data_IF_641056649351
#
_entry.id   IF_641056649351
#
_cell.length_a   1.000
_cell.length_b   1.000
_cell.length_c   1.000
_cell.angle_alpha   90.00
_cell.angle_beta   90.00
_cell.angle_gamma   90.00
#
_symmetry.space_group_name_H-M   'P 1'
#
loop_
_entity.id
_entity.type
_entity.pdbx_description
1 polymer ?
#
# COMPACT_ATOMS: atom_id res chain seq x y z
N UNK A 1 5.83 -10.96 -52.85
CA UNK A 1 6.06 -9.84 -53.14
C UNK A 1 4.70 -8.95 -52.34
N UNK A 2 4.05 -9.45 -50.65
CA UNK A 2 3.59 -9.43 -50.31
C UNK A 2 3.86 -8.66 -48.32
N UNK A 3 4.77 -9.05 -48.13
CA UNK A 3 5.35 -9.17 -46.57
C UNK A 3 5.61 -7.53 -46.68
N UNK A 4 6.31 -6.86 -47.61
CA UNK A 4 6.74 -5.42 -47.69
C UNK A 4 6.29 -4.44 -47.24
N UNK A 5 4.63 -4.61 -47.76
CA UNK A 5 4.17 -3.60 -47.87
C UNK A 5 3.04 -3.14 -46.56
N UNK A 6 3.10 -3.99 -45.57
CA UNK A 6 2.53 -3.52 -44.28
C UNK A 6 3.31 -3.12 -43.37
N UNK A 7 4.78 -3.62 -43.12
CA UNK A 7 5.83 -2.85 -42.34
C UNK A 7 6.09 -1.47 -42.85
N UNK A 8 6.10 -0.75 -43.86
CA UNK A 8 6.42 0.05 -44.65
C UNK A 8 4.95 1.27 -44.24
N UNK A 9 3.80 0.79 -44.05
CA UNK A 9 2.44 1.19 -43.73
C UNK A 9 2.80 1.58 -42.31
N UNK A 10 2.79 0.46 -41.38
CA UNK A 10 3.03 0.56 -39.72
C UNK A 10 3.99 1.64 -39.41
N UNK A 11 5.63 1.58 -39.84
CA UNK A 11 6.51 2.84 -39.58
C UNK A 11 5.93 4.30 -40.22
N UNK A 12 5.27 4.20 -41.14
CA UNK A 12 4.84 5.74 -41.19
C UNK A 12 3.51 6.27 -40.45
N UNK A 13 2.77 5.25 -39.61
CA UNK A 13 1.96 5.83 -38.80
C UNK A 13 2.33 5.95 -37.56
N UNK A 14 3.33 5.40 -37.29
CA UNK A 14 4.20 5.28 -35.92
C UNK A 14 4.83 6.72 -35.70
N UNK A 15 5.43 6.94 -37.14
CA UNK A 15 6.31 8.39 -37.42
C UNK A 15 5.48 9.20 -37.12
N UNK A 16 3.96 9.71 -37.59
CA UNK A 16 3.00 11.00 -37.16
C UNK A 16 2.59 10.80 -36.10
N UNK A 17 2.47 9.60 -35.27
CA UNK A 17 1.93 9.75 -34.23
C UNK A 17 2.85 10.57 -32.99
N UNK A 18 4.08 10.34 -33.41
CA UNK A 18 5.58 10.57 -32.55
C UNK A 18 5.18 12.41 -32.47
N UNK A 19 5.65 12.71 -34.26
CA UNK A 19 5.46 14.07 -34.83
C UNK A 19 4.38 14.66 -33.88
N UNK A 20 2.97 14.62 -33.75
CA UNK A 20 1.92 14.88 -33.31
C UNK A 20 2.01 15.51 -31.69
N UNK A 21 2.49 14.35 -31.18
CA UNK A 21 2.68 14.31 -29.63
C UNK A 21 3.85 15.20 -29.20
N UNK A 22 5.15 15.29 -29.90
CA UNK A 22 6.31 16.32 -30.13
C UNK A 22 5.74 17.71 -30.05
N UNK A 23 5.03 17.99 -30.88
CA UNK A 23 4.56 19.43 -31.12
C UNK A 23 3.71 19.55 -29.78
N UNK A 24 3.16 18.85 -29.39
CA UNK A 24 1.92 18.81 -28.49
C UNK A 24 2.45 19.48 -26.81
N UNK A 25 3.62 18.95 -27.14
CA UNK A 25 4.38 19.15 -25.75
C UNK A 25 5.13 20.61 -25.69
N UNK A 26 5.79 20.83 -26.90
CA UNK A 26 6.53 22.08 -26.86
C UNK A 26 5.20 23.07 -26.78
N UNK A 27 4.10 23.31 -27.06
CA UNK A 27 3.02 24.28 -26.99
C UNK A 27 2.35 24.38 -25.65
N UNK A 28 3.05 23.85 -24.69
CA UNK A 28 2.49 23.41 -23.17
C UNK A 28 3.63 24.20 -21.89
N UNK A 29 5.03 24.29 -22.88
CA UNK A 29 6.30 24.79 -22.22
C UNK A 29 6.86 26.56 -22.44
N UNK A 30 5.58 27.32 -22.85
CA UNK A 30 5.77 28.24 -23.05
C UNK A 30 4.72 29.63 -22.46
N UNK A 31 4.61 28.90 -21.15
CA UNK A 31 3.42 30.01 -20.52
C UNK A 31 3.93 30.41 -19.47
N UNK A 32 4.64 30.38 -18.49
CA UNK A 32 5.67 30.54 -17.41
C UNK A 32 6.93 31.20 -17.12
N UNK A 33 6.80 32.38 -17.60
CA UNK A 33 7.82 33.33 -16.82
C UNK A 33 7.11 34.74 -17.24
N UNK A 34 6.79 35.18 -16.13
CA UNK A 34 6.96 36.71 -15.84
C UNK A 34 6.69 37.13 -14.27
N UNK A 35 7.27 38.31 -13.63
CA UNK A 35 6.85 38.85 -12.71
C UNK A 35 7.40 38.07 -11.45
N UNK A 36 8.87 39.02 -10.87
CA UNK A 36 9.09 40.10 -11.42
C UNK A 36 10.10 40.80 -9.91
N UNK A 37 11.72 40.80 -9.75
CA UNK A 37 12.09 41.24 -8.82
C UNK A 37 12.60 42.79 -9.28
N UNK A 38 12.16 43.58 -8.40
CA UNK A 38 13.34 44.76 -8.37
C UNK A 38 13.14 45.74 -6.83
N UNK A 39 13.94 45.98 -6.40
CA UNK A 39 15.20 46.74 -6.10
C UNK A 39 14.84 47.50 -5.29
N UNK A 40 15.53 48.04 -3.83
CA UNK A 40 15.74 49.45 -3.42
C UNK A 40 15.25 50.08 -2.33
N UNK A 41 16.28 50.27 -1.15
CA UNK A 41 16.34 51.32 -0.16
C UNK A 41 15.85 52.27 0.29
N UNK A 42 16.42 52.38 2.02
CA UNK A 42 16.13 53.35 2.57
C UNK A 42 16.53 53.49 3.91
N UNK A 43 17.83 54.27 4.47
CA UNK A 43 17.92 54.38 5.69
C UNK A 43 17.37 54.66 6.86
N UNK A 44 17.82 54.18 8.15
CA UNK A 44 17.81 55.07 9.41
C UNK A 44 18.83 54.92 10.70
N UNK A 45 19.75 55.25 10.90
CA UNK A 45 20.72 55.16 12.13
C UNK A 45 19.67 55.49 13.40
N UNK A 46 19.81 54.81 14.26
CA UNK A 46 21.23 55.28 15.52
C UNK A 46 20.69 54.35 17.06
N UNK A 47 22.10 54.37 17.44
CA UNK A 47 22.80 53.98 18.91
C UNK A 47 21.39 53.94 19.95
N UNK A 48 21.60 53.06 20.53
CA UNK A 48 22.11 53.50 22.18
C UNK A 48 22.60 52.04 22.68
N UNK A 49 23.44 52.18 23.75
CA UNK A 49 24.31 51.25 24.49
C UNK A 49 23.75 50.46 25.90
N UNK A 50 24.03 49.46 26.32
CA UNK A 50 24.15 48.63 27.23
C UNK A 50 23.71 48.88 28.45
N UNK A 51 23.05 48.10 29.18
CA UNK A 51 23.42 48.00 30.82
C UNK A 51 23.02 46.07 30.67
N UNK A 52 24.01 45.75 31.38
CA UNK A 52 23.88 44.28 32.14
C UNK A 52 22.56 44.76 33.57
N UNK A 53 21.99 44.48 33.91
CA UNK A 53 21.50 43.78 35.77
C UNK A 53 21.22 42.22 35.09
N UNK A 54 21.90 41.21 36.16
CA UNK A 54 21.45 40.32 36.29
C UNK A 54 20.64 40.00 37.42
N UNK A 55 19.74 39.71 37.27
CA UNK A 55 18.68 39.03 38.71
C UNK A 55 17.72 38.14 37.96
N UNK A 56 17.84 37.27 38.57
CA UNK A 56 17.54 35.43 38.99
C UNK A 56 15.86 36.07 39.90
N UNK A 57 14.58 35.33 39.46
CA UNK A 57 14.00 34.36 40.95
C UNK A 57 12.85 33.97 40.02
N UNK A 58 12.74 32.30 39.51
CA UNK A 58 12.04 31.65 39.91
C UNK A 58 10.67 31.87 40.00
N UNK A 59 9.27 31.78 38.62
CA UNK A 59 8.69 31.81 38.76
C UNK A 59 8.16 29.92 38.17
N UNK A 60 8.43 29.01 39.10
CA UNK A 60 7.61 28.05 38.60
C UNK A 60 6.43 27.85 37.49
N UNK A 61 6.51 27.27 36.82
CA UNK A 61 5.27 27.16 35.57
C UNK A 61 5.39 25.82 36.06
N UNK A 62 3.88 25.81 36.68
CA UNK A 62 3.02 23.88 36.85
C UNK A 62 2.48 23.79 35.36
N UNK A 63 3.07 23.07 35.31
CA UNK A 63 3.05 22.41 34.05
C UNK A 63 1.41 21.19 34.86
N UNK A 64 0.28 21.57 34.83
CA UNK A 64 -0.85 21.31 34.58
C UNK A 64 -0.84 20.18 33.25
N UNK A 65 -0.05 18.87 33.28
CA UNK A 65 -0.32 17.58 32.78
C UNK A 65 -2.05 18.02 32.25
N UNK A 66 -2.44 17.86 31.19
CA UNK A 66 -4.07 17.25 30.68
C UNK A 66 -3.70 16.08 31.11
N UNK A 67 -4.75 15.36 32.03
CA UNK A 67 -4.94 13.93 31.85
C UNK A 67 -6.20 13.83 31.11
N UNK A 68 -5.61 13.53 30.03
CA UNK A 68 -6.16 13.05 29.27
C UNK A 68 -7.12 11.65 29.66
N UNK A 69 -8.28 11.79 29.91
CA UNK A 69 -9.49 10.76 30.19
C UNK A 69 -9.08 9.62 29.20
N UNK A 70 -8.55 8.49 29.51
CA UNK A 70 -8.65 7.48 28.53
C UNK A 70 -9.75 7.10 28.07
N UNK A 71 -10.79 7.06 26.58
CA UNK A 71 -11.48 6.50 26.77
C UNK A 71 -11.41 5.10 26.93
N UNK A 72 -11.86 4.81 27.91
CA UNK A 72 -11.80 3.33 28.42
C UNK A 72 -12.86 2.29 27.88
N UNK A 73 -12.87 1.98 26.38
CA UNK A 73 -13.97 0.96 25.91
C UNK A 73 -13.24 -0.45 26.14
N UNK A 74 -13.93 -1.34 26.63
CA UNK A 74 -13.97 -2.59 26.50
C UNK A 74 -13.36 -2.87 25.68
N UNK A 75 -13.27 -3.19 24.29
CA UNK A 75 -12.08 -3.55 23.66
C UNK A 75 -11.10 -1.84 22.77
N UNK A 76 -10.04 -2.02 22.10
CA UNK A 76 -9.29 -1.54 21.81
C UNK A 76 -8.51 -1.87 20.84
N UNK A 77 -8.66 -2.52 20.13
CA UNK A 77 -7.82 -2.60 18.66
C UNK A 77 -7.39 -1.90 17.86
N UNK A 78 -5.98 -2.10 17.58
CA UNK A 78 -5.31 -1.19 16.81
C UNK A 78 -4.64 -1.41 15.33
N UNK A 79 -5.18 -1.48 14.16
CA UNK A 79 -4.66 -2.01 12.79
C UNK A 79 -3.85 -1.08 12.15
N UNK A 80 -2.56 -1.37 11.46
CA UNK A 80 -1.67 -0.90 10.41
C UNK A 80 -1.70 -1.51 9.43
N UNK A 81 -1.96 -0.52 8.22
CA UNK A 81 -1.67 -0.95 7.07
C UNK A 81 -0.65 -0.24 5.70
N UNK A 82 0.27 -0.59 5.85
CA UNK A 82 0.83 0.14 4.52
C UNK A 82 0.97 0.08 3.28
N UNK A 83 0.92 0.76 2.38
CA UNK A 83 1.26 0.75 0.59
C UNK A 83 2.03 -0.03 0.75
N UNK A 84 2.48 -0.40 -0.80
CA UNK A 84 3.22 -1.19 -1.50
C UNK A 84 4.79 -1.21 -0.97
N UNK A 85 5.43 -2.39 -0.95
CA UNK A 85 6.20 -3.08 -0.53
C UNK A 85 7.11 -3.85 -1.57
N UNK A 86 8.28 -3.57 -1.91
CA UNK A 86 9.29 -4.37 -2.67
C UNK A 86 10.47 -4.08 -2.29
N UNK A 87 11.39 -5.28 -2.06
CA UNK A 87 12.29 -5.78 -1.68
C UNK A 87 13.27 -6.98 -2.37
N UNK A 88 12.55 -6.91 -3.92
CA UNK A 88 13.30 -7.36 -5.07
C UNK A 88 14.99 -6.96 -4.97
N UNK A 89 15.96 -7.67 -5.55
CA UNK A 89 17.18 -7.67 -6.15
C UNK A 89 17.14 -6.79 -6.87
N UNK A 90 18.43 -5.92 -7.06
CA UNK A 90 18.53 -4.65 -8.11
C UNK A 90 17.51 -3.97 -7.87
N UNK A 91 16.52 -3.51 -7.01
CA UNK A 91 15.83 -2.92 -7.01
C UNK A 91 16.35 -1.44 -6.09
N UNK A 92 16.37 -0.22 -6.21
CA UNK A 92 17.01 0.95 -5.80
C UNK A 92 16.42 0.32 -4.28
N UNK A 93 15.55 0.44 -3.87
CA UNK A 93 15.13 0.36 -2.28
C UNK A 93 16.27 -0.81 -1.74
N UNK A 94 16.50 -2.22 -2.25
CA UNK A 94 16.99 -3.19 -2.02
C UNK A 94 18.34 -2.97 -1.65
N UNK A 95 18.80 -1.75 -2.57
CA UNK A 95 20.22 -1.85 -3.01
C UNK A 95 20.44 -0.52 -1.67
N UNK A 96 19.65 0.06 -1.07
CA UNK A 96 19.34 0.64 0.09
C UNK A 96 19.78 0.07 1.51
N UNK A 97 18.39 -0.77 1.58
CA UNK A 97 18.78 -1.49 2.24
C UNK A 97 20.17 -2.61 2.80
N UNK A 98 20.58 -2.87 1.45
CA UNK A 98 21.30 -4.00 1.65
C UNK A 98 22.49 -2.80 2.04
N UNK A 99 22.69 -1.80 1.81
CA UNK A 99 24.06 -0.79 2.52
C UNK A 99 23.86 -0.82 3.98
N UNK A 100 22.69 -1.13 4.44
CA UNK A 100 22.54 -1.22 6.03
C UNK A 100 22.79 -2.34 6.64
N UNK A 101 23.12 -3.45 5.54
CA UNK A 101 23.73 -4.91 6.24
C UNK A 101 21.62 -5.35 6.12
N UNK A 102 20.55 -5.61 5.51
CA UNK A 102 19.70 -5.71 5.34
C UNK A 102 18.91 -5.40 6.47
N UNK A 103 19.16 -4.47 7.41
CA UNK A 103 17.86 -3.41 8.28
C UNK A 103 17.61 -2.47 7.48
N UNK A 104 16.45 -2.47 7.53
CA UNK A 104 15.32 -1.84 7.17
C UNK A 104 14.69 -1.19 8.24
N UNK A 105 15.06 -1.06 9.39
CA UNK A 105 14.71 -0.30 10.35
C UNK A 105 15.41 1.12 10.03
N UNK A 106 16.48 0.91 9.67
CA UNK A 106 17.24 1.87 9.17
C UNK A 106 17.25 2.44 8.16
N UNK A 107 16.18 2.25 7.05
CA UNK A 107 16.16 2.78 5.90
C UNK A 107 14.83 3.53 6.10
N UNK A 108 13.82 3.68 6.91
CA UNK A 108 12.76 3.57 7.29
C UNK A 108 12.79 5.15 8.32
N UNK A 109 11.40 5.77 8.57
CA UNK A 109 11.70 6.72 9.68
C UNK A 109 11.21 5.89 11.18
N UNK A 110 11.74 6.20 12.57
CA UNK A 110 11.60 5.47 13.55
C UNK A 110 10.14 5.27 13.95
N UNK A 111 9.80 6.47 13.74
CA UNK A 111 7.91 6.86 13.77
C UNK A 111 7.00 6.06 13.34
N UNK A 112 7.31 5.86 12.00
CA UNK A 112 6.39 4.46 10.80
C UNK A 112 6.86 3.45 11.21
N UNK A 113 7.73 2.90 12.12
CA UNK A 113 8.02 1.48 12.89
C UNK A 113 7.62 1.31 13.92
N UNK A 114 7.78 2.50 15.16
CA UNK A 114 6.69 2.54 15.92
C UNK A 114 5.29 2.58 16.14
N UNK A 115 4.83 2.77 14.95
CA UNK A 115 3.24 2.66 14.56
C UNK A 115 3.30 1.68 14.06
N UNK A 116 3.99 0.59 13.54
CA UNK A 116 3.69 -0.93 13.15
C UNK A 116 3.92 -1.66 14.19
N UNK A 117 4.88 -1.60 15.17
CA UNK A 117 5.20 -2.29 15.95
C UNK A 117 4.18 -2.26 16.77
N UNK A 118 3.51 -1.19 17.55
CA UNK A 118 3.00 -0.86 18.36
C UNK A 118 0.91 -1.69 18.16
N UNK A 119 0.47 -1.15 16.88
CA UNK A 119 -0.80 -2.12 16.35
C UNK A 119 -0.70 -3.00 16.85
N UNK A 120 -2.09 -3.98 16.88
CA UNK A 120 -1.87 -5.28 17.48
C UNK A 120 -2.24 -6.14 15.97
N UNK A 121 -2.51 -5.58 14.68
CA UNK A 121 -2.07 -6.21 13.30
C UNK A 121 -1.58 -5.17 12.49
N UNK A 122 -0.45 -5.34 12.11
CA UNK A 122 0.38 -4.77 10.89
C UNK A 122 0.07 -5.64 9.68
N UNK A 123 -0.32 -4.61 8.48
CA UNK A 123 -0.52 -5.49 7.33
C UNK A 123 0.27 -5.25 6.16
N UNK A 124 1.23 -5.81 5.25
CA UNK A 124 1.69 -5.09 4.26
C UNK A 124 1.33 -5.85 2.43
N UNK A 125 1.41 -4.71 2.10
CA UNK A 125 1.00 -5.71 0.21
C UNK A 125 2.74 -5.94 0.34
N UNK A 126 2.63 -7.37 0.16
CA UNK A 126 3.94 -7.81 -0.18
C UNK A 126 3.84 -8.06 -1.95
N UNK A 127 4.90 -6.83 -2.84
CA UNK A 127 4.69 -6.68 -4.34
C UNK A 127 5.05 -7.48 -4.84
N UNK A 128 6.04 -8.20 -4.86
CA UNK A 128 7.03 -9.26 -5.31
C UNK A 128 7.29 -10.94 -5.10
N UNK A 129 7.76 -11.83 -5.59
CA UNK A 129 7.94 -13.26 -5.61
C UNK A 129 9.34 -13.22 -4.59
N UNK A 130 9.12 -14.09 -3.47
CA UNK A 130 10.55 -15.09 -2.85
C UNK A 130 11.08 -16.02 -4.07
N UNK A 131 12.12 -15.96 -4.50
CA UNK A 131 12.90 -17.28 -4.98
C UNK A 131 14.08 -17.01 -5.63
N UNK A 132 14.82 -18.13 -5.78
CA UNK A 132 16.21 -18.07 -6.61
C UNK A 132 15.54 -18.99 -7.51
N UNK A 133 14.68 -19.46 -8.23
CA UNK A 133 14.02 -20.69 -9.00
C UNK A 133 13.05 -19.34 -9.70
N UNK A 134 12.67 -19.99 -11.24
CA UNK A 134 11.89 -19.50 -12.28
C UNK A 134 12.75 -18.62 -13.21
N UNK A 135 11.75 -18.19 -14.19
CA UNK A 135 12.10 -17.22 -15.27
C UNK A 135 11.34 -16.04 -15.21
N UNK A 136 11.46 -14.85 -15.29
CA UNK A 136 10.82 -14.17 -15.10
C UNK A 136 9.70 -13.88 -16.29
N UNK A 137 8.39 -13.96 -16.46
CA UNK A 137 7.43 -14.25 -17.21
C UNK A 137 7.75 -13.74 -18.87
N UNK A 138 7.46 -13.81 -19.76
CA UNK A 138 8.12 -13.75 -21.07
C UNK A 138 6.82 -12.14 -21.13
N UNK A 139 7.38 -11.28 -21.67
CA UNK A 139 6.17 -9.75 -22.00
C UNK A 139 6.01 -9.01 -20.69
N UNK A 140 6.57 -9.55 -19.81
CA UNK A 140 6.05 -8.55 -18.57
C UNK A 140 6.97 -7.69 -18.41
N UNK A 141 6.49 -5.89 -18.52
CA UNK A 141 7.37 -5.04 -18.10
C UNK A 141 8.29 -5.21 -16.91
N UNK A 142 8.02 -5.59 -15.62
CA UNK A 142 8.30 -5.24 -14.72
C UNK A 142 8.26 -6.55 -13.76
N UNK A 143 9.72 -6.96 -13.26
CA UNK A 143 9.42 -7.92 -12.91
C UNK A 143 10.45 -8.36 -11.57
N UNK A 144 9.64 -8.11 -10.45
CA UNK A 144 10.41 -8.43 -8.77
C UNK A 144 10.50 -9.43 -7.98
N UNK A 145 11.96 -10.16 -7.80
CA UNK A 145 12.00 -11.24 -7.40
C UNK A 145 13.37 -11.07 -6.11
N UNK A 146 12.91 -11.41 -4.94
CA UNK A 146 13.78 -11.15 -3.79
C UNK A 146 14.48 -12.78 -3.28
N UNK A 147 15.20 -12.72 -2.66
CA UNK A 147 16.00 -14.29 -2.17
C UNK A 147 14.76 -14.65 -1.32
N UNK A 148 14.74 -15.72 -0.99
CA UNK A 148 13.67 -16.50 0.37
C UNK A 148 14.44 -15.79 1.75
N UNK A 149 15.24 -15.61 1.87
CA UNK A 149 16.11 -14.89 3.15
C UNK A 149 15.57 -13.71 3.95
N UNK A 150 14.97 -13.29 2.59
CA UNK A 150 14.55 -11.30 2.52
C UNK A 150 13.44 -11.47 3.12
N UNK A 151 12.54 -12.72 3.43
CA UNK A 151 11.62 -12.30 4.08
C UNK A 151 11.44 -12.07 5.71
N UNK A 152 12.33 -12.57 6.44
CA UNK A 152 12.33 -12.02 7.49
C UNK A 152 12.95 -10.72 7.91
N UNK A 153 12.85 -9.55 6.50
CA UNK A 153 12.98 -8.13 6.70
C UNK A 153 11.36 -8.00 7.10
N UNK A 154 10.42 -8.56 6.73
CA UNK A 154 9.10 -8.08 7.60
C UNK A 154 9.00 -7.94 8.87
N UNK A 155 9.27 -8.98 9.76
CA UNK A 155 9.70 -9.17 11.27
C UNK A 155 10.54 -7.73 11.60
N UNK A 156 11.48 -7.28 11.19
CA UNK A 156 11.67 -6.39 11.61
C UNK A 156 11.06 -5.59 11.87
N UNK A 157 9.96 -4.86 10.63
CA UNK A 157 9.04 -3.77 10.63
C UNK A 157 7.73 -4.34 11.70
N UNK A 158 7.90 -5.74 12.03
CA UNK A 158 6.72 -5.71 12.69
C UNK A 158 5.40 -6.47 12.35
N UNK A 159 5.73 -6.85 11.21
CA UNK A 159 4.34 -7.28 10.30
C UNK A 159 4.14 -8.28 10.49
N UNK A 160 2.53 -8.25 10.78
CA UNK A 160 1.68 -9.67 11.13
C UNK A 160 1.34 -10.79 10.28
N UNK A 161 1.02 -9.70 9.25
CA UNK A 161 0.07 -10.72 7.58
C UNK A 161 0.90 -9.76 6.86
N UNK A 162 0.92 -10.53 5.33
CA UNK A 162 1.37 -10.39 3.98
C UNK A 162 0.20 -10.70 3.08
N UNK A 163 -0.30 -9.67 2.72
CA UNK A 163 -1.02 -9.54 1.45
C UNK A 163 -0.64 -9.80 -0.01
N UNK A 164 -0.86 -11.00 -0.36
CA UNK A 164 -0.61 -11.31 -2.22
C UNK A 164 -1.33 -11.26 -3.01
N UNK A 165 -2.59 -10.94 -2.65
CA UNK A 165 -3.13 -10.71 -3.91
C UNK A 165 -2.72 -9.32 -4.78
N UNK A 166 -1.58 -9.75 -5.68
CA UNK A 166 -1.38 -8.11 -6.44
C UNK A 166 -0.91 -8.85 -7.90
N UNK A 167 -0.22 -7.73 -8.93
CA UNK A 167 0.33 -8.28 -10.04
C UNK A 167 1.44 -9.13 -9.51
N UNK A 168 2.08 -9.02 -8.87
CA UNK A 168 3.68 -9.24 -9.11
C UNK A 168 4.17 -10.19 -8.10
N UNK A 169 3.46 -11.14 -7.31
CA UNK A 169 3.64 -12.22 -6.54
C UNK A 169 3.56 -13.39 -7.73
N UNK A 170 4.11 -13.73 -9.08
CA UNK A 170 3.78 -14.59 -10.38
C UNK A 170 4.81 -14.13 -10.98
N UNK A 171 5.76 -12.71 -11.00
CA UNK A 171 6.67 -12.90 -11.69
C UNK A 171 7.56 -13.92 -12.17
N UNK A 172 7.88 -14.60 -11.65
CA UNK A 172 8.71 -16.00 -12.01
C UNK A 172 8.12 -17.33 -12.02
N UNK A 173 6.89 -16.75 -12.13
CA UNK A 173 6.07 -18.25 -12.38
C UNK A 173 6.00 -19.05 -11.26
N UNK A 174 5.30 -20.10 -11.47
CA UNK A 174 4.50 -21.01 -9.95
C UNK A 174 5.59 -21.28 -9.24
N UNK A 175 6.67 -21.92 -9.41
CA UNK A 175 7.94 -22.18 -9.05
C UNK A 175 7.98 -21.11 -7.97
N UNK A 176 8.26 -19.92 -8.81
CA UNK A 176 8.32 -18.57 -7.25
C UNK A 176 7.59 -18.24 -6.55
N UNK A 177 6.03 -18.65 -6.84
CA UNK A 177 5.22 -18.15 -6.09
C UNK A 177 4.96 -19.34 -5.11
N UNK A 178 5.28 -20.72 -5.77
CA UNK A 178 5.30 -21.80 -4.37
C UNK A 178 6.50 -21.34 -3.37
N UNK A 179 7.77 -21.18 -3.90
CA UNK A 179 8.89 -20.30 -3.23
C UNK A 179 8.26 -19.51 -2.59
N UNK A 180 7.69 -18.45 -2.70
CA UNK A 180 6.98 -17.19 -1.79
C UNK A 180 6.27 -17.73 -0.31
N UNK A 181 4.71 -18.95 -0.99
CA UNK A 181 4.34 -18.95 0.48
C UNK A 181 5.34 -20.10 1.36
N UNK A 182 6.37 -20.79 1.08
CA UNK A 182 7.41 -21.18 1.80
C UNK A 182 8.59 -20.04 2.67
N UNK A 183 8.65 -19.29 1.55
CA UNK A 183 9.66 -18.13 2.32
C UNK A 183 9.17 -17.68 3.55
N UNK A 184 7.37 -16.77 3.16
CA UNK A 184 6.64 -16.64 4.41
C UNK A 184 6.40 -17.24 5.69
N UNK A 185 6.02 -18.68 5.41
CA UNK A 185 5.97 -19.52 6.46
C UNK A 185 7.33 -19.84 7.16
N UNK A 186 8.37 -20.05 6.67
CA UNK A 186 9.45 -19.63 7.29
C UNK A 186 9.56 -18.81 8.05
N UNK A 187 9.51 -17.72 7.61
CA UNK A 187 9.45 -16.24 8.52
C UNK A 187 8.68 -16.45 9.38
N UNK A 188 7.22 -17.03 9.78
CA UNK A 188 6.29 -16.98 10.49
C UNK A 188 5.36 -16.12 9.93
N UNK A 189 4.98 -15.33 9.32
CA UNK A 189 4.42 -14.32 8.54
C UNK A 189 3.49 -15.29 7.55
N UNK A 190 2.39 -15.23 8.29
CA UNK A 190 0.84 -15.72 7.37
C UNK A 190 0.76 -14.80 5.91
N UNK A 191 -0.04 -15.21 5.72
CA UNK A 191 -0.83 -14.35 4.36
C UNK A 191 -2.05 -15.19 3.67
N UNK A 192 -2.32 -14.10 2.75
CA UNK A 192 -4.08 -13.69 2.30
C UNK A 192 -3.91 -13.03 0.57
N UNK A 193 -4.98 -13.60 0.28
CA UNK A 193 -5.54 -13.32 -1.23
C UNK A 193 -4.73 -14.04 -1.82
N UNK A 194 -3.64 -15.68 -1.92
CA UNK A 194 -3.16 -16.25 -2.74
C UNK A 194 -2.85 -17.18 -1.92
N UNK A 195 -2.94 -18.78 -3.07
CA UNK A 195 -2.83 -19.77 -2.57
C UNK A 195 -2.39 -20.62 -3.51
N UNK A 196 -2.23 -22.08 -2.85
CA UNK A 196 -1.99 -23.25 -3.91
C UNK A 196 -3.28 -23.96 -4.81
N UNK A 197 -4.18 -23.38 -4.42
CA UNK A 197 -5.47 -23.59 -4.66
C UNK A 197 -6.46 -22.40 -4.55
N UNK A 198 -7.99 -22.15 -5.20
CA UNK A 198 -9.13 -21.35 -5.13
C UNK A 198 -9.14 -21.28 -3.29
N UNK A 199 -8.98 -22.25 -2.65
CA UNK A 199 -9.79 -22.39 -1.33
C UNK A 199 -8.69 -21.54 -0.52
N UNK A 200 -7.64 -21.78 -0.60
CA UNK A 200 -6.40 -21.25 0.28
C UNK A 200 -6.31 -19.93 -0.57
N UNK A 201 -6.34 -19.48 -1.59
CA UNK A 201 -6.62 -18.02 -2.23
C UNK A 201 -7.41 -17.21 -1.27
N UNK A 202 -8.76 -17.45 -1.14
CA UNK A 202 -9.90 -17.30 -0.95
C UNK A 202 -9.85 -17.60 0.90
N UNK A 203 -9.08 -17.78 1.56
CA UNK A 203 -9.24 -18.39 3.36
C UNK A 203 -8.70 -16.78 4.29
N UNK A 204 -9.80 -16.31 4.24
CA UNK A 204 -9.64 -15.14 5.53
C UNK A 204 -8.35 -15.25 6.38
N UNK A 205 -7.32 -14.63 6.92
CA UNK A 205 -6.91 -14.48 7.69
C UNK A 205 -7.65 -14.03 9.13
N UNK A 206 -7.72 -15.18 10.04
CA UNK A 206 -8.13 -14.50 10.93
C UNK A 206 -7.56 -14.43 12.62
N UNK A 207 -7.98 -13.09 13.52
CA UNK A 207 -6.88 -12.98 14.78
C UNK A 207 -8.14 -12.40 15.83
N UNK A 208 -7.56 -12.94 16.87
CA UNK A 208 -8.73 -12.77 18.18
C UNK A 208 -7.77 -11.44 19.18
N UNK A 209 -8.18 -10.20 18.78
CA UNK A 209 -7.84 -9.33 19.75
C UNK A 209 -8.91 -8.42 20.43
N UNK A 210 -8.45 -8.51 21.56
CA UNK A 210 -9.33 -8.21 23.21
C UNK A 210 -10.88 -8.36 22.74
N UNK A 211 -10.62 -9.99 22.31
CA UNK A 211 -11.73 -11.32 22.47
C UNK A 211 -12.84 -10.56 21.41
N UNK A 212 -12.08 -9.59 20.33
CA UNK A 212 -13.15 -9.52 18.75
C UNK A 212 -12.53 -10.07 18.30
N UNK A 213 -13.10 -11.08 17.27
CA UNK A 213 -12.06 -11.94 15.76
C UNK A 213 -12.20 -10.45 14.81
N UNK A 214 -11.10 -10.51 14.10
CA UNK A 214 -11.04 -9.63 13.03
C UNK A 214 -10.71 -10.83 12.00
N UNK A 215 -11.20 -10.51 10.67
CA UNK A 215 -11.18 -11.06 9.68
C UNK A 215 -10.38 -9.94 8.34
N UNK A 216 -8.93 -10.80 7.74
CA UNK A 216 -8.54 -9.85 6.77
C UNK A 216 -8.68 -10.78 5.55
N UNK A 217 -9.34 -10.19 4.35
CA UNK A 217 -9.74 -11.34 3.05
C UNK A 217 -8.79 -9.67 2.05
N UNK A 218 -8.40 -10.41 1.41
CA UNK A 218 -7.94 -9.76 -0.14
C UNK A 218 -7.71 -10.15 -1.61
N UNK A 219 -7.96 -9.54 -2.49
CA UNK A 219 -8.32 -9.72 -3.99
C UNK A 219 -7.77 -8.78 -4.94
N UNK A 220 -7.09 -9.29 -6.02
CA UNK A 220 -7.02 -8.29 -7.18
C UNK A 220 -7.73 -7.88 -8.13
N UNK A 221 -7.93 -6.88 -9.27
CA UNK A 221 -7.67 -6.49 -10.13
C UNK A 221 -6.89 -5.80 -11.65
N UNK A 222 -5.61 -5.50 -10.61
CA UNK A 222 -4.42 -4.58 -11.36
C UNK A 222 -4.41 -4.78 -12.50
N UNK A 223 -4.02 -6.10 -12.97
CA UNK A 223 -3.82 -6.19 -14.53
C UNK A 223 -4.84 -5.94 -15.58
N UNK A 224 -4.39 -5.27 -16.70
CA UNK A 224 -5.18 -5.21 -18.23
C UNK A 224 -5.07 -6.73 -18.74
N UNK A 225 -4.26 -7.45 -18.69
CA UNK A 225 -3.64 -8.32 -19.49
C UNK A 225 -3.52 -9.86 -18.79
N UNK A 226 -3.89 -9.67 -17.52
CA UNK A 226 -4.69 -10.66 -16.25
C UNK A 226 -2.75 -11.67 -16.47
N UNK A 227 -2.15 -11.42 -16.16
CA UNK A 227 -0.84 -11.96 -16.46
C UNK A 227 -0.37 -13.56 -15.34
N UNK A 228 -0.58 -12.80 -14.04
CA UNK A 228 -0.71 -13.50 -12.60
C UNK A 228 -2.09 -13.94 -12.50
N UNK A 229 -2.27 -15.43 -12.75
CA UNK A 229 -3.40 -16.40 -12.93
C UNK A 229 -4.22 -16.18 -11.69
N UNK A 230 -5.50 -16.46 -11.59
CA UNK A 230 -6.58 -16.70 -10.40
C UNK A 230 -6.01 -18.27 -10.10
N UNK A 231 -6.53 -18.80 -8.88
CA UNK A 231 -6.11 -19.65 -8.46
C UNK A 231 -7.13 -20.67 -8.65
N UNK A 232 -7.20 -21.95 -8.96
CA UNK A 232 -8.02 -22.74 -9.51
C UNK A 232 -7.50 -24.15 -8.57
N UNK A 233 -9.09 -24.79 -8.40
CA UNK A 233 -9.21 -25.85 -7.73
C UNK A 233 -7.78 -26.75 -7.63
N UNK A 234 -6.91 -26.58 -8.78
CA UNK A 234 -5.55 -27.24 -8.58
C UNK A 234 -4.22 -26.95 -9.15
N UNK A 235 -4.51 -25.54 -9.05
CA UNK A 235 -3.29 -24.93 -9.48
C UNK A 235 -2.86 -23.81 -8.89
N UNK A 236 -1.78 -22.72 -8.80
CA UNK A 236 -1.39 -22.01 -7.34
C UNK A 236 -1.67 -20.15 -8.20
N UNK A 237 -2.23 -19.37 -7.77
CA UNK A 237 -2.49 -17.98 -8.42
C UNK A 237 -3.49 -16.95 -6.90
N UNK A 238 -3.52 -15.61 -7.56
CA UNK A 238 -4.41 -15.42 -6.66
C UNK A 238 -6.03 -15.75 -6.62
N UNK A 239 -6.48 -14.54 -5.26
CA UNK A 239 -8.00 -14.18 -6.04
C UNK A 239 -8.06 -12.98 -6.73
N UNK A 240 -8.56 -13.17 -7.28
CA UNK A 240 -9.27 -11.97 -8.41
C UNK A 240 -10.05 -11.74 -8.28
N UNK A 241 -10.97 -10.25 -8.32
CA UNK A 241 -11.63 -9.59 -8.46
C UNK A 241 -12.84 -8.82 -9.49
N UNK A 242 -12.21 -9.08 -11.00
CA UNK A 242 -12.87 -8.24 -12.24
C UNK A 242 -14.03 -8.75 -12.47
N UNK A 243 -14.27 -10.18 -11.83
CA UNK A 243 -15.09 -10.51 -11.66
C UNK A 243 -16.07 -10.55 -10.00
N UNK A 244 -16.75 -10.01 -9.12
CA UNK A 244 -16.63 -9.85 -8.13
C UNK A 244 -17.18 -10.82 -7.19
N UNK A 245 -17.85 -11.93 -7.86
CA UNK A 245 -18.55 -13.00 -7.14
C UNK A 245 -17.61 -14.32 -5.73
N UNK A 246 -16.63 -14.32 -6.65
CA UNK A 246 -16.26 -14.69 -5.45
C UNK A 246 -14.88 -13.87 -4.22
N UNK A 247 -15.13 -13.06 -4.67
CA UNK A 247 -14.62 -11.88 -3.46
C UNK A 247 -15.76 -11.50 -2.71
N UNK A 248 -16.91 -11.10 -3.38
CA UNK A 248 -18.10 -10.85 -2.26
C UNK A 248 -18.20 -12.03 -1.30
N UNK A 249 -18.11 -13.59 -2.03
CA UNK A 249 -18.22 -14.42 -1.28
C UNK A 249 -18.11 -14.56 -0.08
N UNK A 250 -16.16 -14.40 -0.50
CA UNK A 250 -15.12 -14.12 0.43
C UNK A 250 -15.42 -13.36 1.97
N UNK A 251 -15.99 -12.46 1.10
CA UNK A 251 -16.26 -11.66 2.52
C UNK A 251 -17.48 -11.31 3.32
N UNK A 252 -18.69 -11.82 2.54
CA UNK A 252 -19.77 -12.94 3.13
C UNK A 252 -18.91 -13.91 4.41
N UNK A 253 -18.29 -14.98 3.85
CA UNK A 253 -17.90 -15.66 4.54
C UNK A 253 -17.13 -15.17 5.71
N UNK A 254 -16.04 -14.61 5.79
CA UNK A 254 -15.25 -13.73 6.78
C UNK A 254 -16.80 -13.37 8.06
N UNK A 255 -17.35 -12.37 7.16
CA UNK A 255 -18.75 -11.62 8.27
C UNK A 255 -19.39 -12.32 8.74
N UNK A 256 -19.69 -13.58 8.63
CA UNK A 256 -20.42 -14.67 9.10
C UNK A 256 -19.28 -15.37 10.43
N UNK A 257 -17.91 -15.34 10.31
CA UNK A 257 -17.07 -15.80 11.42
C UNK A 257 -16.56 -14.80 12.01
N UNK A 258 -16.55 -13.42 11.83
CA UNK A 258 -15.93 -12.70 12.63
C UNK A 258 -16.29 -10.93 12.95
N UNK A 259 -16.66 -10.79 13.80
CA UNK A 259 -16.58 -9.09 14.03
C UNK A 259 -16.34 -8.36 13.55
N UNK A 260 -15.58 -8.06 12.73
CA UNK A 260 -14.69 -6.97 12.20
C UNK A 260 -14.22 -7.76 10.40
N UNK A 261 -14.79 -7.08 9.31
CA UNK A 261 -14.03 -7.30 7.74
C UNK A 261 -13.32 -6.79 7.61
N UNK A 262 -12.15 -6.65 7.54
CA UNK A 262 -11.20 -6.04 6.69
C UNK A 262 -10.82 -6.30 5.04
N UNK A 263 -11.16 -5.77 4.02
CA UNK A 263 -10.90 -6.26 3.16
C UNK A 263 -9.58 -5.62 2.32
N UNK A 264 -8.66 -5.90 1.64
CA UNK A 264 -7.96 -5.43 1.16
C UNK A 264 -7.49 -5.61 -0.51
N UNK A 265 -7.76 -4.31 -1.18
CA UNK A 265 -7.81 -4.53 -2.98
C UNK A 265 -6.71 -4.16 -3.63
N UNK A 266 -6.05 -4.62 -4.32
CA UNK A 266 -4.55 -4.37 -5.39
C UNK A 266 -5.57 -4.46 -6.72
N UNK A 267 -5.45 -2.66 -6.92
CA UNK A 267 -6.44 -2.03 -8.18
C UNK A 267 -6.64 -0.91 -8.84
N UNK A 268 -6.78 -0.42 -9.49
CA UNK A 268 -6.99 1.06 -10.27
C UNK A 268 -5.87 0.95 -11.31
N UNK A 269 -5.58 2.32 -11.82
CA UNK A 269 -4.63 2.78 -13.02
C UNK A 269 -3.32 2.84 -12.24
N UNK A 270 -1.65 2.33 -12.69
CA UNK A 270 -0.72 3.09 -11.81
C UNK A 270 -0.49 4.49 -12.60
N UNK A 271 -0.04 5.10 -11.52
CA UNK A 271 0.25 6.19 -11.60
C UNK A 271 -0.86 7.35 -11.64
N UNK A 272 -1.82 7.13 -11.67
CA UNK A 272 -2.42 8.26 -11.11
C UNK A 272 -3.08 8.40 -10.25
N UNK A 273 -3.61 9.46 -9.74
CA UNK A 273 -4.48 9.78 -8.12
C UNK A 273 -6.34 9.74 -8.86
N UNK A 274 -6.23 9.46 -10.14
CA UNK A 274 -7.67 9.44 -10.96
C UNK A 274 -8.31 8.13 -10.67
N UNK A 275 -9.42 8.13 -9.68
CA UNK A 275 -10.29 6.83 -9.46
C UNK A 275 -10.56 6.18 -10.55
N UNK A 276 -11.20 5.02 -11.14
CA UNK A 276 -11.79 4.20 -12.11
C UNK A 276 -13.16 4.17 -11.05
N UNK A 277 -14.48 4.52 -12.09
CA UNK A 277 -15.33 4.15 -11.36
C UNK A 277 -15.68 3.10 -10.43
N UNK A 278 -15.02 2.10 -11.38
CA UNK A 278 -15.29 0.43 -10.96
C UNK A 278 -14.50 0.32 -9.15
N UNK A 279 -13.25 0.95 -9.23
CA UNK A 279 -13.01 1.07 -7.41
C UNK A 279 -14.06 1.71 -6.85
N UNK A 280 -14.64 2.61 -7.38
CA UNK A 280 -15.77 3.12 -6.24
C UNK A 280 -16.87 2.08 -6.03
N UNK A 281 -17.19 1.84 -7.43
CA UNK A 281 -18.48 1.20 -7.31
C UNK A 281 -18.34 -0.05 -5.95
N UNK A 282 -17.19 -1.13 -6.56
CA UNK A 282 -16.98 -2.36 -6.68
C UNK A 282 -16.54 -2.48 -4.93
N UNK A 283 -16.03 -1.18 -3.89
CA UNK A 283 -15.50 -1.14 -2.74
C UNK A 283 -17.60 -0.65 -1.97
N UNK A 284 -18.24 0.18 -2.21
CA UNK A 284 -19.39 0.15 -2.10
C UNK A 284 -19.97 -1.18 -2.05
N UNK A 285 -20.40 -2.12 -3.10
CA UNK A 285 -20.50 -3.49 -2.87
C UNK A 285 -19.61 -4.63 -1.66
N UNK A 286 -18.31 -4.44 -1.81
CA UNK A 286 -17.78 -5.00 -0.69
C UNK A 286 -17.80 -4.41 0.64
N UNK A 287 -18.48 -3.18 0.95
CA UNK A 287 -19.22 -2.58 2.25
C UNK A 287 -20.31 -3.45 2.37
N UNK A 288 -21.19 -3.58 1.36
CA UNK A 288 -22.55 -3.93 1.55
C UNK A 288 -22.20 -5.89 1.51
N UNK A 289 -21.19 -6.25 1.35
CA UNK A 289 -21.22 -7.92 1.51
C UNK A 289 -20.87 -8.23 2.55
N UNK A 290 -20.40 -6.83 3.63
CA UNK A 290 -19.97 -7.38 5.14
C UNK A 290 -19.03 -6.59 5.55
N UNK A 291 -17.72 -5.84 4.75
CA UNK A 291 -16.87 -5.06 4.98
C UNK A 291 -17.26 -4.40 5.59
N UNK A 292 -16.00 -4.13 6.93
CA UNK A 292 -15.92 -3.10 7.68
C UNK A 292 -15.24 -1.74 7.47
N UNK A 293 -14.09 -2.35 6.69
CA UNK A 293 -12.91 -1.05 5.74
C UNK A 293 -12.20 -1.97 4.64
N UNK A 294 -12.43 -0.77 3.72
CA UNK A 294 -11.52 -0.76 2.59
C UNK A 294 -10.15 -0.35 2.40
N UNK A 295 -8.90 -1.38 1.95
CA UNK A 295 -7.33 -0.91 1.91
C UNK A 295 -7.10 -1.07 0.65
N UNK A 296 -6.75 0.10 -0.18
CA UNK A 296 -6.44 -0.32 -1.84
C UNK A 296 -4.73 0.06 -1.74
N UNK A 297 -4.57 -0.78 -2.61
CA UNK A 297 -3.42 -0.09 -3.15
C UNK A 297 -2.78 -0.59 -4.61
N UNK A 298 -2.06 -0.56 -5.36
CA UNK A 298 -1.37 -0.72 -6.92
C UNK A 298 -1.17 0.53 -7.66
N UNK A 299 -2.26 1.92 -7.39
CA UNK A 299 -1.65 3.06 -8.41
C UNK A 299 -0.89 3.70 -8.33
N UNK A 300 0.44 3.06 -7.15
CA UNK A 300 1.69 3.94 -6.58
C UNK A 300 1.47 5.16 -6.54
N UNK A 301 0.42 5.57 -6.39
CA UNK A 301 0.11 7.20 -5.79
C UNK A 301 -1.33 7.13 -4.53
N UNK A 302 -0.94 7.65 -3.82
CA UNK A 302 -2.03 7.90 -2.81
C UNK A 302 -3.09 8.54 -3.62
N UNK A 303 -4.29 7.81 -3.27
CA UNK A 303 -6.10 8.44 -3.88
C UNK A 303 -6.71 8.42 -2.51
N UNK A 304 -7.93 9.03 -3.06
CA UNK A 304 -9.17 9.88 -1.77
C UNK A 304 -9.31 8.34 -0.98
N UNK A 305 -9.80 9.33 0.24
CA UNK A 305 -10.60 8.61 1.04
C UNK A 305 -12.09 8.76 0.73
N UNK A 306 -12.81 7.66 1.03
CA UNK A 306 -14.36 7.60 1.01
C UNK A 306 -14.68 7.27 2.36
N UNK A 307 -16.43 8.04 2.56
CA UNK A 307 -17.23 7.20 3.95
C UNK A 307 -18.69 6.67 3.16
N UNK A 308 -18.86 5.26 3.03
CA UNK A 308 -19.60 5.04 2.81
C UNK A 308 -20.43 3.72 3.72
N UNK A 309 -21.42 4.62 3.81
CA UNK A 309 -22.59 3.64 5.34
C UNK A 309 -21.44 3.76 6.77
N UNK A 310 -20.67 4.97 6.80
CA UNK A 310 -20.35 5.33 7.90
C UNK A 310 -18.78 4.17 7.94
N UNK A 311 -18.50 3.66 6.96
CA UNK A 311 -17.35 2.72 7.08
C UNK A 311 -16.58 3.22 6.06
N UNK A 312 -14.99 3.50 6.31
CA UNK A 312 -13.95 3.39 5.97
C UNK A 312 -13.31 3.29 4.55
N UNK A 313 -13.03 3.76 3.63
CA UNK A 313 -12.27 3.13 2.51
C UNK A 313 -11.20 4.09 1.95
N UNK A 314 -10.31 3.40 1.39
CA UNK A 314 -9.02 3.87 1.42
C UNK A 314 -8.78 3.48 -0.11
N UNK A 315 -8.75 4.11 -1.12
CA UNK A 315 -8.73 3.73 -2.19
C UNK A 315 -7.32 3.53 -2.90
N UNK A 316 -6.49 3.82 -1.88
CA UNK A 316 -4.58 3.38 -2.56
C UNK A 316 -3.88 4.09 -1.16
N UNK A 317 -3.13 3.67 -0.50
CA UNK A 317 -2.10 4.23 0.17
C UNK A 317 -0.80 4.26 -0.83
N UNK A 318 -0.68 4.22 -1.54
CA UNK A 318 0.68 4.28 -2.71
C UNK A 318 2.13 3.20 -2.05
N UNK A 319 2.90 3.98 -1.88
CA UNK A 319 4.15 3.04 -2.28
C UNK A 319 5.20 3.19 -0.49
N UNK A 320 4.69 2.24 -0.06
CA UNK A 320 5.36 2.56 1.17
C UNK A 320 6.91 1.88 1.24
N UNK A 321 7.84 1.15 0.78
CA UNK A 321 8.99 1.22 0.10
C UNK A 321 8.97 0.43 -0.93
N UNK A 322 9.12 0.81 -2.33
CA UNK A 322 9.07 0.11 -3.19
C UNK A 322 10.10 0.82 -4.50
N UNK A 323 10.12 1.72 -5.00
CA UNK A 323 11.02 2.74 -5.94
C UNK A 323 11.25 3.75 -5.63
N UNK A 324 11.86 4.20 -6.49
CA UNK A 324 12.82 5.51 -6.48
C UNK A 324 11.89 7.00 -6.71
N UNK A 325 10.49 6.79 -7.37
CA UNK A 325 9.66 7.93 -6.97
C UNK A 325 9.16 8.36 -5.87
N UNK A 326 9.25 9.90 -5.57
CA UNK A 326 9.01 10.83 -4.74
C UNK A 326 7.45 11.16 -4.71
N UNK A 327 6.95 10.25 -4.65
CA UNK A 327 5.24 10.51 -4.41
C UNK A 327 4.35 10.51 -3.13
N UNK A 328 3.58 11.18 -2.79
CA UNK A 328 2.85 10.73 -1.42
C UNK A 328 2.49 9.51 -1.68
N UNK A 329 2.30 9.28 -0.17
CA UNK A 329 1.89 7.99 0.39
C UNK A 329 1.57 7.89 1.80
N UNK A 330 0.38 7.04 2.81
CA UNK A 330 0.69 6.82 3.63
C UNK A 330 0.76 5.83 4.05
N UNK A 331 0.77 5.69 5.50
CA UNK A 331 0.63 4.62 6.48
C UNK A 331 -0.28 4.89 7.49
N UNK A 332 -1.64 3.96 7.30
CA UNK A 332 -2.91 4.08 7.91
C UNK A 332 -3.03 3.00 9.42
N UNK A 333 -3.22 3.71 10.36
CA UNK A 333 -3.84 3.22 11.66
C UNK A 333 -5.17 3.19 12.15
N UNK A 334 -5.82 2.10 12.08
CA UNK A 334 -7.55 2.16 12.25
C UNK A 334 -7.49 1.18 13.98
N UNK A 335 -8.25 2.32 14.34
CA UNK A 335 -8.95 1.76 16.17
C UNK A 335 -9.77 1.55 16.14
N UNK A 336 -10.17 -0.02 16.22
CA UNK A 336 -11.25 -0.54 16.31
C UNK A 336 -11.89 -0.39 17.86
N UNK A 337 -13.00 0.24 18.76
CA UNK A 337 -13.36 0.18 19.93
C UNK A 337 -14.59 0.13 19.90
N UNK A 338 -15.15 -0.04 21.35
CA UNK A 338 -16.48 0.25 21.63
C UNK A 338 -16.94 -0.73 23.07
N UNK A 339 -17.87 -0.96 23.46
CA UNK A 339 -19.02 -1.58 24.05
C UNK A 339 -19.35 -2.87 23.94
N UNK A 340 -19.34 -3.63 24.81
CA UNK A 340 -20.28 -5.35 24.21
C UNK A 340 -20.94 -5.32 24.08
N UNK A 341 -22.07 -4.41 24.37
CA UNK A 341 -23.11 -3.59 24.37
C UNK A 341 -24.00 -2.93 23.03
N UNK A 342 -22.79 -2.51 22.09
CA UNK A 342 -23.12 -1.77 21.27
C UNK A 342 -22.26 -1.64 19.99
N UNK A 343 -22.70 -1.89 18.82
CA UNK A 343 -22.38 -1.75 17.48
C UNK A 343 -20.65 -0.83 17.81
N UNK A 344 -19.75 -1.36 17.51
CA UNK A 344 -18.47 -0.74 17.74
C UNK A 344 -17.97 0.47 16.50
N UNK A 345 -17.26 1.33 17.45
CA UNK A 345 -16.65 2.09 16.53
C UNK A 345 -15.79 2.33 15.87
N UNK A 346 -15.47 2.42 14.74
CA UNK A 346 -14.35 2.26 13.55
C UNK A 346 -13.71 3.80 13.53
N UNK A 347 -12.66 3.97 14.10
CA UNK A 347 -11.69 5.46 13.86
C UNK A 347 -10.84 5.00 13.21
N UNK A 348 -10.28 6.07 12.66
CA UNK A 348 -9.10 6.52 11.72
C UNK A 348 -8.24 7.21 11.76
#
# INVERSE_FOLDING_TARGET
MIKHNYVSKLKNVMRKNIKKNIKKNIAMLACITMSGTLLLTGCGKSSETAADIDNTNNSSEVVTEEVTTRDVHPYDITLTFTGDINIAEGEPTTKELDKNDGDITKCISPELIKYMKAADITLVNNEFCYSDRGQPLPNKMWTFRAKPERAKVLNLLGVDVAQLANNHVYDYGADAMNDTFAALEAAGIPYVGAGKNLDEAMKPYYATVDGKKIAIVAASRAEKYKMTPQATDSTPGILRCYDTELFIQTIKEAKENADYVIAVVHWGTEHTTVLEEVQRSTARDYIDAGADVIIGGHSHCLQGIEYYEDKPIFYSLGNFWFDEYNVDTMLVNIRISGDDDTDGKVDV
#
